data_IF_347585801923
#
_entry.id   IF_347585801923
#
_cell.length_a   1.000
_cell.length_b   1.000
_cell.length_c   1.000
_cell.angle_alpha   90.00
_cell.angle_beta   90.00
_cell.angle_gamma   90.00
#
_symmetry.space_group_name_H-M   'P 1'
#
loop_
_entity.id
_entity.type
_entity.pdbx_description
1 polymer ?
#
# COMPACT_ATOMS: atom_id res chain seq x y z
N UNK A 1 11.20 3.42 9.54
CA UNK A 1 9.54 3.99 8.97
C UNK A 1 9.24 3.01 8.01
N UNK A 2 8.02 2.69 7.79
CA UNK A 2 7.22 1.76 7.91
C UNK A 2 6.70 2.64 5.89
N UNK A 3 7.27 2.38 4.48
CA UNK A 3 7.32 2.94 3.65
C UNK A 3 5.89 2.55 2.80
N UNK A 4 5.47 0.81 3.00
CA UNK A 4 4.13 0.57 2.55
C UNK A 4 3.09 0.15 3.15
N UNK A 5 1.80 0.25 2.97
CA UNK A 5 0.89 0.15 3.62
C UNK A 5 -0.06 -0.43 2.90
N UNK A 6 -0.17 -2.28 3.08
CA UNK A 6 -1.09 -3.05 2.38
C UNK A 6 -2.82 -2.43 2.78
N UNK A 7 -3.69 -3.30 1.78
CA UNK A 7 -5.26 -3.30 2.08
C UNK A 7 -5.59 -3.96 1.20
N UNK A 8 -6.12 -5.39 1.26
CA UNK A 8 -6.32 -6.69 0.60
C UNK A 8 -7.25 -7.82 1.63
N UNK A 9 -7.76 -8.41 1.38
CA UNK A 9 -8.05 -9.71 1.49
C UNK A 9 -9.20 -9.69 3.16
N UNK A 10 -9.43 -8.32 3.64
CA UNK A 10 -10.44 -8.25 4.79
C UNK A 10 -9.16 -7.25 5.97
N UNK A 11 -8.01 -7.08 5.15
CA UNK A 11 -6.78 -6.87 5.96
C UNK A 11 -6.33 -5.80 5.55
N UNK A 12 -6.28 -4.77 6.60
CA UNK A 12 -5.29 -3.48 6.32
C UNK A 12 -4.27 -3.14 7.39
N UNK A 13 -2.96 -2.28 6.78
CA UNK A 13 -2.20 -2.20 7.68
C UNK A 13 -2.46 -0.38 8.00
N UNK A 14 -3.76 0.47 7.77
CA UNK A 14 -3.74 1.57 7.89
C UNK A 14 -5.28 1.46 8.27
N UNK A 15 -5.97 2.77 8.23
CA UNK A 15 -7.36 3.08 9.06
C UNK A 15 -7.52 4.52 8.34
N UNK A 16 -9.06 4.60 9.26
CA UNK A 16 -9.12 6.08 8.52
C UNK A 16 -8.63 7.14 9.55
N UNK A 17 -7.91 6.81 10.72
CA UNK A 17 -7.41 7.68 11.03
C UNK A 17 -5.79 8.35 10.83
N UNK A 18 -5.34 7.56 9.86
CA UNK A 18 -3.88 7.83 9.06
C UNK A 18 -3.79 8.47 7.84
N UNK A 19 -5.11 9.73 8.35
CA UNK A 19 -4.88 10.18 6.46
C UNK A 19 -3.78 11.52 6.07
N UNK A 20 -3.24 11.55 7.00
CA UNK A 20 -1.90 12.58 6.84
C UNK A 20 -0.90 11.47 6.51
N UNK A 21 -0.88 10.13 6.76
CA UNK A 21 0.23 9.32 6.50
C UNK A 21 0.03 8.51 4.74
N UNK A 22 -1.31 8.52 5.13
CA UNK A 22 -2.04 7.50 3.64
C UNK A 22 -2.59 8.32 2.64
N UNK A 23 -2.55 9.45 3.23
CA UNK A 23 -3.90 10.66 2.68
C UNK A 23 -5.14 10.34 2.84
N UNK A 24 -6.44 10.97 2.31
CA UNK A 24 -7.70 10.51 2.59
C UNK A 24 -7.98 9.55 1.65
N UNK A 25 -7.45 8.80 0.19
CA UNK A 25 -7.77 7.83 -0.78
C UNK A 25 -7.48 6.61 -0.44
N UNK A 26 -5.69 6.75 0.40
CA UNK A 26 -5.22 5.50 1.00
C UNK A 26 -5.63 5.33 2.62
N UNK A 27 -6.37 5.99 3.36
CA UNK A 27 -6.62 5.91 4.49
C UNK A 27 -8.38 5.27 4.62
N UNK A 28 -9.04 5.88 3.46
CA UNK A 28 -10.18 5.15 3.21
C UNK A 28 -10.27 3.72 2.82
N UNK A 29 -9.52 3.89 1.61
CA UNK A 29 -9.25 1.88 1.01
C UNK A 29 -9.39 1.05 2.52
N UNK A 30 -7.83 1.63 3.03
CA UNK A 30 -7.57 0.48 4.35
C UNK A 30 -9.15 0.98 5.25
N UNK A 31 -10.11 1.74 5.43
CA UNK A 31 -11.10 1.71 6.48
C UNK A 31 -12.04 0.24 5.67
N UNK A 32 -12.36 0.86 4.46
CA UNK A 32 -13.39 0.11 4.06
C UNK A 32 -12.90 -1.32 3.76
N UNK A 33 -11.72 -1.86 3.41
CA UNK A 33 -11.43 -3.36 4.04
C UNK A 33 -11.50 -3.72 4.98
N UNK A 34 -11.09 -2.88 6.23
CA UNK A 34 -11.37 -3.32 8.07
C UNK A 34 -12.85 -3.21 8.15
N UNK A 35 -13.59 -2.69 7.65
CA UNK A 35 -15.02 -2.87 7.69
C UNK A 35 -15.27 -4.39 6.45
N UNK A 36 -15.26 -4.91 5.80
CA UNK A 36 -15.72 -5.61 5.49
C UNK A 36 -15.99 -5.46 4.19
N UNK A 37 -15.75 -4.58 3.71
CA UNK A 37 -16.43 -3.91 2.63
C UNK A 37 -15.74 -4.78 0.92
N UNK A 38 -16.20 -5.14 0.00
CA UNK A 38 -15.09 -5.55 -1.13
C UNK A 38 -14.18 -4.66 -1.77
N UNK A 39 -13.10 -4.67 -1.29
CA UNK A 39 -11.98 -3.55 -2.12
C UNK A 39 -11.51 -4.92 -2.72
N UNK A 40 -10.73 -4.25 -4.30
CA UNK A 40 -9.70 -4.60 -4.48
C UNK A 40 -8.42 -4.50 -3.71
N UNK A 41 -7.80 -5.74 -3.81
CA UNK A 41 -6.21 -5.45 -2.72
C UNK A 41 -5.23 -4.44 -3.69
N UNK A 42 -4.52 -3.95 -2.95
CA UNK A 42 -3.54 -3.11 -2.97
C UNK A 42 -3.05 -2.60 -1.92
N UNK A 43 -1.94 -1.36 -2.18
CA UNK A 43 -1.26 -0.86 -1.28
C UNK A 43 -1.03 0.76 -1.20
N UNK A 44 -0.73 1.62 -0.49
CA UNK A 44 0.01 2.90 -0.41
C UNK A 44 0.84 2.91 -0.27
N UNK A 45 1.74 3.95 -0.66
CA UNK A 45 3.06 3.92 -0.49
C UNK A 45 2.89 5.84 0.07
N UNK A 46 3.29 5.72 1.43
CA UNK A 46 3.36 6.79 2.53
C UNK A 46 3.44 8.14 1.86
N UNK A 47 2.76 9.10 2.70
CA UNK A 47 3.13 10.82 2.59
C UNK A 47 4.58 10.71 2.58
N UNK A 48 5.16 10.46 3.81
CA UNK A 48 6.67 10.35 4.36
C UNK A 48 7.39 10.18 3.11
N UNK A 49 7.19 9.09 2.47
CA UNK A 49 8.23 8.68 1.04
C UNK A 49 8.02 9.81 0.46
N UNK A 50 7.19 10.26 -0.06
CA UNK A 50 6.98 11.55 -1.12
C UNK A 50 7.72 12.82 -0.54
N UNK A 51 7.76 12.88 1.02
CA UNK A 51 8.72 14.11 1.54
C UNK A 51 10.07 13.86 1.15
N UNK A 52 10.77 12.46 1.33
CA UNK A 52 11.39 12.10 1.42
C UNK A 52 12.39 12.51 0.05
N UNK A 53 11.36 11.41 -0.83
CA UNK A 53 11.98 12.23 -2.58
C UNK A 53 12.35 13.22 -2.46
N UNK A 54 11.30 14.28 -2.17
CA UNK A 54 11.35 15.69 -2.44
C UNK A 54 12.65 16.66 -1.79
N UNK A 55 13.36 15.94 -0.86
CA UNK A 55 14.30 16.58 0.10
C UNK A 55 15.46 15.73 -0.50
N UNK A 56 15.60 14.73 -1.04
CA UNK A 56 17.21 13.74 -1.58
C UNK A 56 17.06 13.24 -2.91
N UNK A 57 15.93 13.51 -3.65
CA UNK A 57 15.60 13.21 -5.04
C UNK A 57 16.06 12.24 -5.37
N UNK A 58 15.74 10.91 -4.53
CA UNK A 58 15.91 9.61 -4.08
C UNK A 58 15.26 8.65 -3.55
N UNK A 59 15.15 7.63 -3.36
CA UNK A 59 14.13 6.66 -2.58
C UNK A 59 15.17 6.09 -1.74
N UNK A 60 14.64 5.76 0.10
CA UNK A 60 15.14 5.10 0.77
C UNK A 60 15.27 3.28 0.31
N UNK A 61 16.30 2.97 0.22
CA UNK A 61 16.84 1.57 0.16
C UNK A 61 15.83 0.51 0.27
N UNK A 62 15.04 0.52 0.97
CA UNK A 62 14.18 -0.30 1.79
C UNK A 62 12.68 -0.61 0.97
N UNK A 63 12.37 0.39 0.65
CA UNK A 63 11.07 0.79 -0.19
C UNK A 63 10.89 -0.47 -1.71
N UNK A 64 12.04 -0.58 -2.32
CA UNK A 64 11.82 -1.16 -3.29
C UNK A 64 11.66 -2.59 -2.70
N UNK A 65 11.84 -3.08 -2.05
CA UNK A 65 11.69 -4.60 -0.97
C UNK A 65 9.86 -4.27 -0.65
N UNK A 66 9.94 -3.57 -0.13
CA UNK A 66 8.47 -3.22 0.71
C UNK A 66 7.05 -3.00 -0.10
N UNK A 67 7.37 -2.77 -1.88
CA UNK A 67 6.85 -2.32 -2.96
C UNK A 67 6.82 -4.06 -2.78
N UNK A 68 7.97 -4.94 -3.62
CA UNK A 68 7.60 -6.39 -4.06
C UNK A 68 7.23 -7.01 -3.14
N UNK A 69 7.05 -6.68 -1.60
CA UNK A 69 6.10 -7.52 -0.65
C UNK A 69 4.65 -7.39 -0.50
N UNK A 70 4.74 -6.43 -1.23
CA UNK A 70 3.39 -5.60 -1.05
C UNK A 70 2.48 -6.32 -2.43
N UNK A 71 2.98 -6.30 -3.22
CA UNK A 71 3.13 -7.03 -4.63
C UNK A 71 2.71 -7.79 -4.76
N UNK A 72 3.53 -9.17 -4.11
CA UNK A 72 3.24 -10.60 -4.11
C UNK A 72 1.91 -10.79 -3.00
N UNK A 73 1.72 -9.58 -2.05
CA UNK A 73 0.45 -10.08 -1.12
C UNK A 73 -0.77 -9.94 -2.57
N UNK A 74 -0.74 -8.60 -3.09
CA UNK A 74 -1.79 -8.49 -4.28
C UNK A 74 -2.05 -9.81 -5.25
N UNK A 75 -0.67 -10.53 -5.67
CA UNK A 75 -0.64 -11.44 -6.73
C UNK A 75 -1.60 -12.99 -6.10
N UNK A 76 -1.01 -13.15 -4.63
CA UNK A 76 -1.74 -14.14 -4.03
C UNK A 76 -3.45 -14.10 -4.00
N UNK A 77 -3.73 -13.18 -3.85
CA UNK A 77 -5.53 -12.10 -3.40
C UNK A 77 -6.15 -12.19 -5.06
N UNK A 78 -5.50 -12.07 -6.05
CA UNK A 78 -5.68 -12.19 -7.06
C UNK A 78 -5.96 -13.00 -7.34
N UNK A 79 -4.78 -14.09 -7.27
CA UNK A 79 -4.53 -15.36 -8.10
C UNK A 79 -4.08 -15.35 -9.43
N UNK A 80 -2.88 -14.11 -9.33
CA UNK A 80 -2.32 -13.41 -10.90
C UNK A 80 -1.43 -12.90 -10.79
N UNK A 81 -0.64 -12.62 -11.56
CA UNK A 81 0.73 -12.62 -11.16
C UNK A 81 1.41 -10.89 -12.48
N UNK A 82 2.08 -10.03 -11.67
CA UNK A 82 2.24 -8.68 -12.01
C UNK A 82 2.98 -9.14 -13.26
N UNK A 83 2.35 -8.70 -14.71
CA UNK A 83 3.19 -8.56 -15.88
C UNK A 83 3.15 -9.36 -16.46
N UNK A 84 2.65 -10.83 -15.83
CA UNK A 84 2.56 -12.26 -16.55
C UNK A 84 1.59 -11.52 -18.03
N UNK A 85 1.90 -12.30 -18.99
CA UNK A 85 1.35 -12.16 -20.38
C UNK A 85 0.25 -13.40 -21.00
N UNK A 86 -0.41 -14.23 -19.57
CA UNK A 86 -1.19 -15.08 -19.66
C UNK A 86 -2.62 -14.69 -18.93
#
# INVERSE_FOLDING_TARGET
MKPVYFFGGGKADGSASDKNLLGGKGANLAEMTRLGIPVPPGFTISTDICRYYMEKDSFPDELESQIQNSLSQVENIMGQIFGDAE
#
